data_IF_332754187946
#
_entry.id   IF_332754187946
#
_cell.length_a   1.000
_cell.length_b   1.000
_cell.length_c   1.000
_cell.angle_alpha   90.00
_cell.angle_beta   90.00
_cell.angle_gamma   90.00
#
_symmetry.space_group_name_H-M   'P 1'
#
loop_
_entity.id
_entity.type
_entity.pdbx_description
1 polymer ?
#
# COMPACT_ATOMS: atom_id res chain seq x y z
N UNK A 1 -0.43 -7.03 -21.55
CA UNK A 1 -1.64 -7.78 -21.23
C UNK A 1 -2.02 -6.70 -20.07
N UNK A 2 -1.30 -7.12 -18.38
CA UNK A 2 -1.44 -6.80 -17.22
C UNK A 2 -2.07 -5.12 -16.99
N UNK A 3 -1.66 -4.24 -18.06
CA UNK A 3 -2.00 -2.99 -17.85
C UNK A 3 -3.19 -2.46 -18.30
N UNK A 4 -3.62 -2.96 -19.15
CA UNK A 4 -5.24 -3.05 -19.97
C UNK A 4 -5.98 -3.97 -19.61
N UNK A 5 -5.68 -4.77 -18.73
CA UNK A 5 -6.81 -5.34 -17.50
C UNK A 5 -7.28 -4.64 -16.49
N UNK A 6 -6.13 -3.82 -15.92
CA UNK A 6 -6.24 -3.12 -15.18
C UNK A 6 -7.15 -1.80 -15.59
N UNK A 7 -7.20 -1.16 -16.89
CA UNK A 7 -7.61 -0.04 -17.62
C UNK A 7 -9.13 -0.51 -17.47
N UNK A 8 -9.33 -1.96 -17.71
CA UNK A 8 -10.21 -2.25 -17.98
C UNK A 8 -11.54 -2.39 -17.22
N UNK A 9 -10.67 -2.67 -15.68
CA UNK A 9 -11.82 -3.15 -14.44
C UNK A 9 -11.70 -1.91 -13.72
N UNK A 10 -10.81 -1.21 -13.80
CA UNK A 10 -11.06 0.44 -13.21
C UNK A 10 -12.45 1.13 -13.62
N UNK A 11 -12.50 1.20 -15.25
CA UNK A 11 -13.22 2.01 -15.99
C UNK A 11 -14.78 1.21 -15.77
N UNK A 12 -14.84 0.09 -15.79
CA UNK A 12 -15.89 -1.05 -15.35
C UNK A 12 -16.44 -0.40 -13.77
N UNK A 13 -15.34 -0.94 -12.63
CA UNK A 13 -16.19 -0.22 -11.72
C UNK A 13 -16.52 1.41 -11.31
N UNK A 14 -15.39 2.23 -12.18
CA UNK A 14 -15.94 3.49 -12.39
C UNK A 14 -17.35 3.74 -12.74
N UNK A 15 -17.54 2.94 -13.92
CA UNK A 15 -19.29 3.22 -13.99
C UNK A 15 -19.88 2.05 -13.23
N UNK A 16 -19.45 1.49 -12.96
CA UNK A 16 -20.77 0.70 -11.23
C UNK A 16 -21.09 2.02 -9.72
N UNK A 17 -19.85 2.39 -10.26
CA UNK A 17 -19.84 3.89 -9.17
C UNK A 17 -20.93 4.78 -8.86
N UNK A 18 -20.11 5.61 -10.72
CA UNK A 18 -20.65 6.65 -10.66
C UNK A 18 -22.27 7.21 -11.98
N UNK A 19 -21.58 6.11 -12.89
CA UNK A 19 -22.97 6.02 -13.99
C UNK A 19 -24.27 5.14 -13.68
N UNK A 20 -23.99 3.73 -13.13
CA UNK A 20 -25.13 3.42 -12.76
C UNK A 20 -25.94 3.09 -12.15
N UNK A 21 -25.58 4.03 -10.86
CA UNK A 21 -26.74 4.83 -10.03
C UNK A 21 -27.67 5.80 -10.37
N UNK A 22 -26.48 6.68 -11.20
CA UNK A 22 -27.35 7.71 -11.89
C UNK A 22 -28.47 7.30 -12.75
N UNK A 23 -28.29 6.36 -13.87
CA UNK A 23 -28.66 5.43 -14.96
C UNK A 23 -29.84 4.77 -13.97
N UNK A 24 -29.90 4.08 -12.79
CA UNK A 24 -30.87 3.69 -12.33
C UNK A 24 -32.28 4.94 -12.15
N UNK A 25 -31.39 5.59 -11.35
CA UNK A 25 -32.50 6.16 -10.65
C UNK A 25 -33.09 7.70 -11.51
N UNK A 26 -32.43 8.17 -12.66
CA UNK A 26 -33.04 9.06 -14.21
C UNK A 26 -34.09 8.38 -14.16
N UNK A 27 -34.23 6.87 -14.58
CA UNK A 27 -34.85 6.25 -15.52
C UNK A 27 -36.31 5.25 -14.55
N UNK A 28 -36.33 5.97 -12.92
CA UNK A 28 -37.28 5.61 -12.51
C UNK A 28 -38.28 6.55 -12.03
N UNK A 29 -39.51 6.75 -12.24
CA UNK A 29 -40.43 8.02 -11.95
C UNK A 29 -40.17 8.52 -10.75
N UNK A 30 -39.65 9.41 -10.23
CA UNK A 30 -39.48 10.46 -9.13
C UNK A 30 -40.16 11.36 -8.85
N UNK A 31 -40.69 12.12 -7.99
CA UNK A 31 -41.35 13.53 -7.61
C UNK A 31 -40.96 14.21 -6.89
N UNK A 32 -41.27 16.22 -6.71
CA UNK A 32 -40.38 16.46 -5.88
C UNK A 32 -40.71 15.94 -4.19
N UNK A 33 -41.61 15.15 -3.97
CA UNK A 33 -42.18 14.74 -2.61
C UNK A 33 -41.51 12.57 -2.61
N UNK A 34 -40.19 12.42 -2.60
CA UNK A 34 -39.87 11.16 -2.33
C UNK A 34 -39.88 10.50 -1.04
N UNK A 35 -39.54 11.70 -0.76
CA UNK A 35 -39.29 11.58 1.24
C UNK A 35 -40.60 12.53 1.75
N UNK A 36 -41.59 11.79 1.81
CA UNK A 36 -42.75 12.11 2.97
C UNK A 36 -42.82 13.35 4.22
N UNK A 37 -41.75 12.59 5.08
CA UNK A 37 -40.74 13.17 6.12
C UNK A 37 -39.97 13.84 5.99
N UNK A 38 -40.15 15.06 5.97
CA UNK A 38 -39.80 16.23 6.62
C UNK A 38 -38.14 16.12 7.07
N UNK A 39 -37.78 15.42 8.38
CA UNK A 39 -37.16 15.31 9.02
C UNK A 39 -35.97 14.23 8.71
N UNK A 40 -36.88 12.94 7.99
CA UNK A 40 -36.01 11.91 7.24
C UNK A 40 -35.49 12.47 5.90
N UNK A 41 -36.21 13.28 4.95
CA UNK A 41 -34.96 14.15 4.39
C UNK A 41 -33.63 14.71 4.69
N UNK A 42 -34.01 15.57 5.72
CA UNK A 42 -33.00 16.50 6.15
C UNK A 42 -31.46 14.87 7.05
N UNK A 43 -32.30 13.88 7.43
CA UNK A 43 -31.23 12.74 7.79
C UNK A 43 -30.47 12.10 6.67
N UNK A 44 -31.19 12.21 5.13
CA UNK A 44 -30.66 11.71 4.27
C UNK A 44 -29.69 12.96 4.06
N UNK A 45 -30.03 13.81 3.76
CA UNK A 45 -28.63 14.68 3.26
C UNK A 45 -27.46 15.03 4.49
N UNK A 46 -27.99 14.96 5.84
CA UNK A 46 -26.97 15.01 6.64
C UNK A 46 -25.81 13.71 6.08
N UNK A 47 -26.07 12.59 6.19
CA UNK A 47 -25.59 11.34 5.71
C UNK A 47 -25.02 11.37 4.35
N UNK A 48 -25.73 11.98 3.20
CA UNK A 48 -24.96 12.13 2.05
C UNK A 48 -23.84 12.87 2.08
N UNK A 49 -23.87 13.92 2.95
CA UNK A 49 -22.85 14.96 3.65
C UNK A 49 -21.43 14.79 4.07
N UNK A 50 -22.25 13.46 5.09
CA UNK A 50 -20.89 12.63 6.11
C UNK A 50 -20.18 11.99 4.82
N UNK A 51 -20.89 11.13 4.01
CA UNK A 51 -20.38 10.18 2.91
C UNK A 51 -19.52 10.85 2.40
N UNK A 52 -19.71 11.72 1.57
CA UNK A 52 -18.93 12.73 0.86
C UNK A 52 -17.81 13.24 1.68
N UNK A 53 -17.84 13.63 2.38
CA UNK A 53 -16.66 14.21 3.37
C UNK A 53 -15.74 13.46 3.65
N UNK A 54 -16.19 11.88 3.84
CA UNK A 54 -15.29 10.86 3.97
C UNK A 54 -14.81 10.24 2.83
N UNK A 55 -15.37 10.26 2.11
CA UNK A 55 -14.84 10.01 0.35
C UNK A 55 -13.34 11.06 0.13
N UNK A 56 -13.86 12.29 0.07
CA UNK A 56 -12.97 13.36 -0.37
C UNK A 56 -11.94 13.65 0.59
N UNK A 57 -12.09 13.55 1.77
CA UNK A 57 -11.64 13.68 3.08
C UNK A 57 -10.06 12.61 2.49
N UNK A 58 -10.88 11.41 2.63
CA UNK A 58 -9.66 10.59 2.73
C UNK A 58 -8.92 10.51 1.28
N UNK A 59 -9.35 10.51 0.21
CA UNK A 59 -8.69 10.66 -1.16
C UNK A 59 -7.66 12.18 -1.02
N UNK A 60 -8.21 13.27 -0.62
CA UNK A 60 -7.31 14.47 -0.19
C UNK A 60 -5.91 14.01 0.64
N UNK A 61 -6.19 13.02 1.57
CA UNK A 61 -4.91 12.74 2.50
C UNK A 61 -4.04 11.86 1.68
N UNK A 62 -4.81 11.27 1.26
CA UNK A 62 -3.82 10.02 0.16
C UNK A 62 -2.77 11.19 -0.83
N UNK A 63 -3.93 11.59 -1.04
CA UNK A 63 -2.41 12.64 -2.22
C UNK A 63 -1.70 13.71 -1.58
N UNK A 64 -2.28 14.15 -0.84
CA UNK A 64 -0.81 14.98 0.11
C UNK A 64 -0.11 14.39 1.21
N UNK A 65 -0.49 12.87 1.76
CA UNK A 65 0.74 11.79 2.19
C UNK A 65 1.86 11.21 1.25
N UNK A 66 0.83 10.92 0.20
CA UNK A 66 2.00 10.28 -0.97
C UNK A 66 2.55 11.04 -1.90
N UNK A 67 2.22 12.50 -2.17
CA UNK A 67 3.16 13.58 -2.60
C UNK A 67 3.73 14.42 -1.68
N UNK A 68 3.06 15.42 -1.56
CA UNK A 68 3.66 16.35 -0.57
C UNK A 68 4.20 16.27 0.74
N UNK A 69 3.72 15.51 1.52
CA UNK A 69 4.44 15.01 2.85
C UNK A 69 5.65 13.66 2.53
N UNK A 70 5.47 12.61 1.37
CA UNK A 70 6.37 12.18 0.87
C UNK A 70 7.75 12.99 0.40
N UNK A 71 7.44 14.10 -0.46
CA UNK A 71 8.61 15.00 -0.80
C UNK A 71 9.32 15.53 0.24
N UNK A 72 8.81 15.91 1.73
CA UNK A 72 8.87 16.59 2.64
C UNK A 72 10.45 15.66 3.72
N UNK A 73 9.69 14.33 3.45
CA UNK A 73 10.36 13.05 4.33
C UNK A 73 11.27 12.65 2.99
N UNK A 74 11.28 12.57 2.24
CA UNK A 74 12.41 12.27 1.52
C UNK A 74 13.62 13.80 1.43
N UNK A 75 13.34 15.07 1.48
CA UNK A 75 14.44 15.88 1.83
C UNK A 75 14.36 15.89 3.14
N UNK A 76 14.16 15.12 4.02
CA UNK A 76 14.77 14.98 5.79
C UNK A 76 15.66 14.05 5.24
N UNK A 77 15.52 12.89 4.48
CA UNK A 77 16.36 11.31 4.49
C UNK A 77 17.80 12.29 4.01
N UNK A 78 17.09 12.92 2.70
CA UNK A 78 18.75 13.85 2.57
C UNK A 78 19.56 14.13 3.00
N UNK A 79 18.96 15.10 4.03
CA UNK A 79 20.00 15.18 4.94
C UNK A 79 20.56 15.04 6.13
N UNK A 80 19.45 13.84 6.96
CA UNK A 80 19.50 13.34 7.98
C UNK A 80 19.86 11.64 7.76
N UNK A 81 19.33 11.29 6.68
CA UNK A 81 19.44 9.56 6.65
C UNK A 81 21.49 9.24 6.39
N UNK A 82 21.11 8.07 6.87
CA UNK A 82 22.14 7.61 6.77
C UNK A 82 22.67 6.67 5.88
N UNK A 83 23.82 7.34 5.49
CA UNK A 83 24.12 6.80 3.90
C UNK A 83 25.03 5.51 4.15
N UNK A 84 24.61 4.37 3.23
CA UNK A 84 25.00 3.25 2.93
C UNK A 84 25.48 3.09 1.62
N UNK A 85 26.83 2.28 1.58
CA UNK A 85 27.03 2.07 -0.01
C UNK A 85 26.86 0.83 -0.09
N UNK A 86 26.08 0.37 -1.33
CA UNK A 86 25.68 -0.39 -2.04
C UNK A 86 25.85 -0.50 -3.40
N UNK A 87 26.48 -2.17 -3.89
CA UNK A 87 27.09 -2.48 -5.01
C UNK A 87 25.94 -3.46 -6.36
N UNK A 88 25.55 -2.70 -7.04
CA UNK A 88 24.99 -3.43 -8.39
C UNK A 88 25.05 -4.81 -8.93
N UNK A 89 23.99 -5.18 -8.18
CA UNK A 89 24.84 -6.91 -8.38
C UNK A 89 23.87 -7.52 -9.94
N UNK A 90 22.97 -6.64 -10.05
CA UNK A 90 21.90 -6.65 -10.92
C UNK A 90 21.12 -5.54 -11.84
N UNK A 91 20.74 -5.07 -13.00
CA UNK A 91 19.61 -4.15 -13.70
C UNK A 91 19.49 -4.72 -14.69
N UNK A 92 17.99 -4.60 -14.60
CA UNK A 92 16.58 -4.65 -15.75
C UNK A 92 15.96 -3.69 -16.30
N UNK A 93 16.23 -3.57 -17.54
CA UNK A 93 15.23 -2.15 -17.82
C UNK A 93 14.02 -2.36 -18.14
N UNK A 94 12.88 -1.72 -17.40
CA UNK A 94 11.79 -2.22 -17.40
C UNK A 94 10.91 -1.46 -18.52
N UNK A 95 11.26 -0.07 -18.59
CA UNK A 95 10.66 0.53 -19.84
C UNK A 95 11.47 1.64 -20.57
N UNK A 96 11.68 1.81 -21.57
CA UNK A 96 12.23 2.97 -22.34
C UNK A 96 11.22 4.26 -22.66
N UNK A 97 11.26 5.52 -21.96
CA UNK A 97 10.86 6.34 -22.57
C UNK A 97 11.92 8.00 -22.80
N UNK A 98 10.79 8.62 -23.73
CA UNK A 98 11.79 9.91 -24.20
C UNK A 98 12.67 10.28 -23.63
N UNK A 99 12.62 10.81 -22.29
CA UNK A 99 13.05 11.94 -21.27
C UNK A 99 13.74 10.82 -20.06
N UNK A 100 13.41 9.64 -20.28
CA UNK A 100 14.22 8.42 -19.48
C UNK A 100 14.04 7.02 -19.21
N UNK A 101 15.27 6.24 -18.73
CA UNK A 101 14.93 4.78 -18.93
C UNK A 101 14.37 4.44 -17.52
N UNK A 102 13.44 3.64 -17.35
CA UNK A 102 13.25 2.86 -15.57
C UNK A 102 13.76 1.44 -15.85
N UNK A 103 14.87 1.48 -14.78
CA UNK A 103 15.35 0.36 -14.57
C UNK A 103 14.84 -0.24 -13.15
N UNK A 104 14.74 -1.35 -13.10
CA UNK A 104 14.83 -2.55 -11.88
C UNK A 104 16.34 -2.52 -11.36
N UNK A 105 17.07 -1.75 -10.24
CA UNK A 105 18.09 -2.12 -9.88
C UNK A 105 18.23 -3.13 -8.71
N UNK A 106 19.18 -4.29 -8.70
CA UNK A 106 19.22 -5.07 -7.33
C UNK A 106 20.26 -5.07 -6.62
N UNK A 107 20.56 -4.30 -5.39
CA UNK A 107 21.54 -3.88 -4.69
C UNK A 107 21.86 -4.85 -3.80
N UNK A 108 23.80 -4.69 -3.34
CA UNK A 108 23.74 -5.71 -2.65
C UNK A 108 24.78 -4.41 -1.12
N UNK A 109 24.48 -4.56 0.02
CA UNK A 109 24.79 -4.08 0.98
C UNK A 109 24.78 -4.46 1.89
N UNK A 110 25.82 -3.55 3.42
CA UNK A 110 25.98 -3.82 4.12
C UNK A 110 24.59 -3.16 5.16
N UNK A 111 23.99 -3.67 5.70
CA UNK A 111 22.76 -3.23 6.57
C UNK A 111 23.58 -2.62 7.92
N UNK A 112 23.00 -1.66 9.04
CA UNK A 112 23.57 -1.24 10.22
C UNK A 112 23.85 -1.89 11.18
N UNK A 113 23.71 -3.54 10.68
CA UNK A 113 24.61 -4.34 11.57
C UNK A 113 26.06 -5.07 10.95
N UNK A 114 26.50 -4.55 9.99
CA UNK A 114 27.21 -5.48 9.34
C UNK A 114 26.91 -7.09 8.53
N UNK A 115 25.38 -7.10 8.37
CA UNK A 115 25.16 -8.29 7.39
C UNK A 115 24.78 -7.87 6.22
N UNK A 116 25.47 -8.49 5.03
CA UNK A 116 24.94 -8.49 3.44
C UNK A 116 23.58 -8.77 3.11
N UNK A 117 23.08 -7.78 2.90
CA UNK A 117 21.73 -7.42 2.36
C UNK A 117 21.75 -7.02 1.16
N UNK A 118 20.61 -7.85 0.19
CA UNK A 118 20.17 -7.72 -0.85
C UNK A 118 18.93 -6.56 -0.79
N UNK A 119 18.58 -5.78 -1.81
CA UNK A 119 17.57 -4.69 -1.94
C UNK A 119 17.18 -4.11 -3.65
N UNK A 120 15.95 -4.13 -3.45
CA UNK A 120 15.53 -4.35 -4.61
C UNK A 120 14.76 -2.81 -5.41
N UNK A 121 15.39 -2.09 -5.64
CA UNK A 121 14.63 -0.91 -5.88
C UNK A 121 14.72 -0.25 -8.04
N UNK A 122 13.21 0.26 -7.91
CA UNK A 122 13.26 1.19 -9.11
C UNK A 122 13.72 2.54 -9.56
N UNK A 123 14.33 2.77 -10.50
CA UNK A 123 15.02 4.17 -10.45
C UNK A 123 14.80 4.71 -11.78
N UNK A 124 14.97 6.10 -12.02
CA UNK A 124 14.04 6.71 -13.32
C UNK A 124 15.60 6.96 -13.63
N UNK A 125 16.37 6.75 -14.48
CA UNK A 125 17.57 6.75 -14.97
C UNK A 125 17.28 8.33 -16.04
N UNK A 126 17.54 9.38 -16.00
CA UNK A 126 17.43 10.77 -16.94
C UNK A 126 19.07 10.91 -17.84
N UNK A 127 19.87 10.14 -17.06
CA UNK A 127 21.12 10.23 -17.89
C UNK A 127 21.74 8.68 -18.22
N UNK A 128 21.04 7.99 -19.22
CA UNK A 128 21.43 6.31 -19.58
C UNK A 128 22.97 6.59 -20.31
N UNK A 129 23.30 7.36 -20.74
CA UNK A 129 24.46 7.61 -21.28
C UNK A 129 25.77 7.25 -20.59
N UNK A 130 25.50 7.94 -19.24
CA UNK A 130 26.74 7.79 -18.31
C UNK A 130 26.97 6.25 -17.64
N UNK A 131 26.08 5.55 -17.83
CA UNK A 131 25.61 4.35 -17.63
C UNK A 131 26.23 3.69 -15.77
N UNK A 132 25.56 5.13 -15.05
CA UNK A 132 25.62 4.79 -13.76
C UNK A 132 24.55 3.78 -13.06
N UNK A 133 23.95 2.88 -13.66
CA UNK A 133 23.07 1.91 -13.78
C UNK A 133 23.82 0.43 -13.68
N UNK A 134 24.77 -0.09 -14.45
CA UNK A 134 25.18 -1.07 -14.63
C UNK A 134 26.03 -1.96 -13.62
N UNK A 135 25.53 -3.29 -13.58
CA UNK A 135 26.15 -4.16 -12.54
C UNK A 135 27.61 -4.50 -12.42
N UNK A 136 28.05 -4.02 -11.04
CA UNK A 136 29.38 -4.15 -10.71
C UNK A 136 29.63 -2.60 -10.24
N UNK A 137 28.52 -1.51 -10.88
CA UNK A 137 28.69 0.01 -10.22
C UNK A 137 28.48 0.13 -8.84
N UNK A 138 29.24 0.77 -7.59
CA UNK A 138 28.85 1.48 -6.63
C UNK A 138 27.78 2.42 -6.47
N UNK A 139 26.79 2.34 -5.73
CA UNK A 139 25.99 3.92 -5.12
C UNK A 139 25.82 3.70 -4.21
N UNK A 140 25.58 5.18 -3.57
CA UNK A 140 25.19 5.08 -1.87
C UNK A 140 23.58 5.80 -2.15
N UNK A 141 22.73 4.87 -0.65
CA UNK A 141 21.41 5.14 -0.33
C UNK A 141 21.55 5.65 0.72
N UNK A 142 20.42 6.47 1.15
CA UNK A 142 20.58 7.40 2.17
C UNK A 142 19.02 6.64 2.98
N UNK A 143 19.23 6.16 4.06
CA UNK A 143 18.25 5.61 4.67
C UNK A 143 17.56 6.31 6.18
N UNK A 144 16.92 6.18 6.33
CA UNK A 144 16.21 6.58 7.67
C UNK A 144 16.33 5.38 8.55
N UNK A 145 17.20 5.90 9.45
CA UNK A 145 17.66 4.93 10.67
C UNK A 145 16.41 4.82 11.94
N UNK A 146 15.24 6.04 12.06
CA UNK A 146 14.34 5.55 12.49
C UNK A 146 12.92 5.15 11.95
N UNK A 147 12.88 4.84 10.53
CA UNK A 147 12.00 4.12 9.97
C UNK A 147 10.93 5.08 10.47
N UNK A 148 10.48 6.37 10.52
CA UNK A 148 9.44 6.72 11.15
C UNK A 148 8.65 7.45 10.03
N UNK A 149 9.39 7.86 9.06
CA UNK A 149 8.07 8.45 7.50
C UNK A 149 8.67 7.94 6.40
N UNK A 150 7.56 7.18 5.85
CA UNK A 150 7.39 7.07 4.71
C UNK A 150 7.52 7.98 3.51
N UNK A 151 8.78 7.62 2.25
CA UNK A 151 9.72 7.23 2.17
C UNK A 151 10.50 6.20 2.65
N UNK A 152 11.26 5.66 2.99
CA UNK A 152 12.60 4.94 3.90
C UNK A 152 13.66 5.42 3.58
N UNK A 153 14.05 5.15 2.19
CA UNK A 153 15.34 4.69 1.60
C UNK A 153 15.04 5.41 0.22
N UNK A 154 16.44 6.21 0.15
CA UNK A 154 16.67 7.76 -0.84
C UNK A 154 17.85 6.88 -1.79
N UNK A 155 17.75 7.20 -2.94
CA UNK A 155 19.22 6.88 -3.59
C UNK A 155 19.84 8.31 -3.72
N UNK A 156 21.02 8.46 -3.63
CA UNK A 156 21.86 9.50 -2.89
C UNK A 156 21.60 10.22 -4.43
N UNK A 157 21.83 11.44 -4.54
CA UNK A 157 21.54 12.43 -5.92
C UNK A 157 19.94 12.45 -6.95
N UNK A 158 19.08 11.86 -6.13
CA UNK A 158 17.55 11.66 -7.04
C UNK A 158 16.97 12.69 -6.89
N UNK A 159 16.61 12.98 -7.75
CA UNK A 159 15.28 14.33 -7.56
C UNK A 159 13.50 14.06 -7.42
N UNK A 160 13.46 14.78 -6.73
CA UNK A 160 11.75 14.09 -6.02
C UNK A 160 10.93 15.79 -6.84
N UNK A 161 9.95 15.22 -7.61
CA UNK A 161 8.60 16.18 -7.75
C UNK A 161 7.28 15.61 -7.63
N UNK A 162 6.41 16.66 -6.95
CA UNK A 162 4.90 16.58 -6.87
C UNK A 162 4.36 16.44 -7.84
N UNK A 163 3.34 14.80 -8.10
CA UNK A 163 2.69 15.80 -9.44
C UNK A 163 1.65 16.17 -8.57
N UNK A 164 1.34 17.63 -9.54
CA UNK A 164 0.32 18.34 -8.90
C UNK A 164 -1.31 18.33 -9.62
N UNK A 165 -1.20 17.45 -10.98
CA UNK A 165 -2.01 17.26 -11.43
C UNK A 165 -3.67 16.55 -11.19
N UNK A 166 -2.88 15.55 -10.25
CA UNK A 166 -3.89 15.00 -8.96
C UNK A 166 -5.04 15.35 -8.28
N UNK A 167 -4.44 16.90 -7.65
CA UNK A 167 -4.83 17.39 -6.60
C UNK A 167 -5.59 18.77 -7.87
N UNK A 168 -5.24 19.10 -9.02
CA UNK A 168 -6.56 19.78 -9.62
C UNK A 168 -7.61 18.78 -10.17
N UNK A 169 -7.23 17.24 -10.49
CA UNK A 169 -8.10 16.66 -10.51
C UNK A 169 -8.79 16.32 -9.63
N UNK A 170 -8.69 16.38 -8.46
CA UNK A 170 -9.56 16.04 -6.63
C UNK A 170 -10.35 17.20 -6.84
N UNK A 171 -10.15 18.87 -6.77
CA UNK A 171 -10.63 19.66 -6.83
C UNK A 171 -11.74 20.12 -8.51
N UNK A 172 -11.51 19.55 -9.37
CA UNK A 172 -12.44 19.22 -10.29
C UNK A 172 -13.40 18.35 -10.09
N UNK A 173 -13.11 17.28 -9.31
CA UNK A 173 -14.40 16.53 -8.78
C UNK A 173 -15.03 16.74 -7.88
N UNK A 174 -14.08 17.48 -7.01
CA UNK A 174 -15.04 18.06 -5.96
C UNK A 174 -16.28 19.01 -6.03
N UNK A 175 -15.55 20.00 -7.16
CA UNK A 175 -16.70 21.00 -7.52
C UNK A 175 -17.93 20.19 -8.58
N UNK A 176 -17.40 19.11 -8.72
CA UNK A 176 -18.74 18.10 -9.92
C UNK A 176 -19.30 17.59 -8.74
N UNK A 177 -18.94 17.00 -7.41
CA UNK A 177 -19.73 16.69 -6.08
C UNK A 177 -21.05 18.32 -6.16
N UNK A 178 -19.98 19.47 -6.04
CA UNK A 178 -20.97 20.31 -5.50
C UNK A 178 -21.56 21.13 -6.27
N UNK A 179 -21.62 20.98 -7.45
CA UNK A 179 -22.51 21.15 -8.69
C UNK A 179 -23.29 20.08 -9.29
N UNK A 180 -23.61 19.31 -8.74
CA UNK A 180 -24.24 18.01 -8.92
C UNK A 180 -25.04 18.53 -7.48
N UNK A 181 -24.76 18.59 -5.91
CA UNK A 181 -25.95 18.91 -5.14
C UNK A 181 -26.86 20.16 -5.68
N UNK A 182 -26.07 21.40 -6.58
CA UNK A 182 -26.98 22.55 -6.99
C UNK A 182 -27.57 21.58 -7.82
N UNK A 183 -27.77 21.37 -8.99
CA UNK A 183 -28.56 20.36 -10.06
C UNK A 183 -29.32 19.76 -9.46
N UNK A 184 -29.20 18.80 -8.28
CA UNK A 184 -30.44 18.28 -8.27
C UNK A 184 -31.31 18.66 -7.29
N UNK A 185 -30.89 20.14 -6.47
CA UNK A 185 -31.76 20.63 -5.49
C UNK A 185 -32.41 21.65 -6.77
N UNK A 186 -31.76 22.45 -7.43
CA UNK A 186 -32.56 22.90 -8.71
C UNK A 186 -33.84 22.48 -9.56
N UNK A 187 -33.43 21.13 -9.67
CA UNK A 187 -34.34 20.29 -10.63
C UNK A 187 -35.15 19.67 -9.94
N UNK A 188 -34.95 18.71 -8.69
CA UNK A 188 -35.69 17.88 -8.00
C UNK A 188 -36.46 18.58 -6.74
N UNK A 189 -35.98 19.55 -5.93
CA UNK A 189 -36.59 20.34 -5.00
C UNK A 189 -37.93 20.97 -4.92
N UNK A 190 -38.55 21.03 -6.55
CA UNK A 190 -40.09 21.51 -6.58
C UNK A 190 -40.45 22.76 -5.44
N UNK A 191 -39.48 23.17 -4.98
CA UNK A 191 -39.59 23.99 -3.48
C UNK A 191 -39.74 23.84 -2.21
N UNK A 192 -40.07 22.64 -2.31
CA UNK A 192 -40.20 21.78 -1.06
C UNK A 192 -38.86 21.10 -0.02
N UNK A 193 -37.91 22.04 -0.41
CA UNK A 193 -36.31 21.69 -0.30
C UNK A 193 -35.84 20.42 -0.46
N UNK A 194 -35.54 19.79 0.51
CA UNK A 194 -34.59 18.23 0.16
C UNK A 194 -35.56 16.79 0.03
N UNK A 195 -36.62 17.21 -0.24
CA UNK A 195 -37.81 16.06 0.36
C UNK A 195 -37.60 15.15 -1.01
N UNK A 196 -37.15 15.51 -1.91
CA UNK A 196 -36.81 14.97 -3.17
C UNK A 196 -35.45 13.16 -2.79
N UNK A 197 -34.95 13.73 -1.66
CA UNK A 197 -33.61 12.91 -1.63
C UNK A 197 -34.35 11.36 -1.30
N UNK A 198 -34.15 10.42 -1.10
CA UNK A 198 -34.46 9.49 -0.79
C UNK A 198 -33.19 8.17 -0.90
N UNK A 199 -32.99 6.79 -0.02
CA UNK A 199 -31.88 6.29 0.20
C UNK A 199 -31.28 5.79 -1.03
N UNK A 200 -31.93 5.65 -2.11
CA UNK A 200 -31.39 5.33 -3.95
C UNK A 200 -30.81 6.57 -4.86
N UNK A 201 -31.33 7.95 -4.07
CA UNK A 201 -30.59 9.08 -4.86
C UNK A 201 -29.03 8.93 -4.76
N UNK A 202 -28.30 9.15 -6.11
CA UNK A 202 -27.03 9.16 -6.76
C UNK A 202 -26.28 10.17 -5.26
N UNK A 203 -26.46 11.18 -4.85
CA UNK A 203 -25.92 11.81 -4.05
C UNK A 203 -25.59 10.73 -2.42
N UNK A 204 -26.09 9.74 -2.41
CA UNK A 204 -25.81 8.68 -1.25
C UNK A 204 -25.14 7.76 -2.18
N UNK A 205 -26.02 6.73 -2.93
CA UNK A 205 -25.60 5.76 -3.42
C UNK A 205 -24.02 5.32 -3.83
N UNK A 206 -23.90 6.74 -4.45
CA UNK A 206 -22.40 6.83 -5.06
C UNK A 206 -21.32 6.69 -3.99
N UNK A 207 -21.34 7.76 -3.37
CA UNK A 207 -20.13 7.70 -2.20
C UNK A 207 -20.31 6.42 -1.36
N UNK A 208 -21.65 6.11 -0.84
CA UNK A 208 -21.67 4.53 -0.50
C UNK A 208 -20.91 3.71 -0.73
N UNK A 209 -21.06 3.67 -2.30
CA UNK A 209 -20.50 2.33 -2.83
C UNK A 209 -18.59 2.91 -3.56
N UNK A 210 -18.76 3.41 -3.37
CA UNK A 210 -17.16 4.24 -3.18
C UNK A 210 -16.67 3.44 -1.80
N UNK A 211 -16.99 3.62 -0.81
CA UNK A 211 -16.97 3.21 0.59
C UNK A 211 -16.71 1.60 0.75
N UNK A 212 -17.68 1.49 0.11
CA UNK A 212 -17.86 -0.44 0.06
C UNK A 212 -17.20 -0.58 -0.88
N UNK A 213 -16.67 -0.06 -1.89
CA UNK A 213 -15.82 -1.09 -3.50
C UNK A 213 -14.10 -0.93 -2.54
N UNK A 214 -13.74 0.38 -1.73
CA UNK A 214 -12.53 0.66 -1.82
C UNK A 214 -12.40 -0.20 -0.27
N UNK A 215 -13.60 0.11 0.56
CA UNK A 215 -12.79 -0.74 1.70
C UNK A 215 -12.77 -2.68 1.77
N UNK A 216 -13.72 -3.36 0.87
CA UNK A 216 -13.67 -4.25 0.19
C UNK A 216 -12.54 -4.53 -0.17
N UNK A 217 -11.86 -3.61 -1.18
CA UNK A 217 -10.54 -3.86 -2.29
C UNK A 217 -9.10 -3.74 -0.80
N UNK A 218 -9.56 -3.27 0.41
CA UNK A 218 -8.56 -3.40 0.77
C UNK A 218 -8.13 -4.63 1.67
N UNK A 219 -9.80 -4.75 2.41
CA UNK A 219 -9.54 -6.10 3.20
C UNK A 219 -9.23 -7.20 2.28
N UNK A 220 -9.68 -7.03 1.01
CA UNK A 220 -8.56 -8.23 0.19
C UNK A 220 -7.48 -8.06 0.11
N UNK A 221 -6.96 -7.57 -0.38
CA UNK A 221 -5.71 -6.87 -0.45
C UNK A 221 -4.86 -7.21 0.99
N UNK A 222 -5.79 -6.88 2.32
CA UNK A 222 -5.04 -7.21 3.53
C UNK A 222 -4.99 -8.58 3.81
N UNK A 223 -6.08 -9.33 3.63
CA UNK A 223 -6.24 -10.72 4.12
C UNK A 223 -5.14 -11.35 3.22
N UNK A 224 -5.07 -11.53 1.45
CA UNK A 224 -4.82 -12.33 0.87
C UNK A 224 -3.32 -11.77 0.15
N UNK A 225 -3.00 -10.71 0.09
CA UNK A 225 -1.61 -10.38 -0.38
C UNK A 225 -0.44 -10.05 0.79
N UNK A 226 -0.75 -9.12 1.50
CA UNK A 226 0.15 -8.85 2.87
C UNK A 226 -0.10 -9.26 4.11
N UNK A 227 1.42 -10.01 4.04
CA UNK A 227 1.38 -11.38 5.36
C UNK A 227 1.33 -10.10 6.47
N UNK A 228 1.35 -11.09 7.83
CA UNK A 228 1.18 -10.02 8.84
C UNK A 228 2.43 -8.67 9.04
N UNK A 229 3.74 -8.99 8.71
CA UNK A 229 4.37 -7.77 8.55
C UNK A 229 4.36 -6.67 6.92
N UNK A 230 4.02 -5.40 8.31
CA UNK A 230 3.99 -4.42 6.92
C UNK A 230 5.08 -3.87 6.22
N UNK A 231 5.31 -3.42 4.86
CA UNK A 231 6.35 -2.68 4.05
C UNK A 231 7.09 -2.05 5.04
N UNK A 232 7.05 -1.41 6.24
CA UNK A 232 7.85 -0.88 6.95
C UNK A 232 8.41 -1.58 7.90
N UNK A 233 8.17 -2.73 8.75
CA UNK A 233 8.85 -3.68 9.34
C UNK A 233 9.49 -4.81 8.31
N UNK A 234 9.67 -5.02 7.36
CA UNK A 234 10.31 -5.79 6.27
C UNK A 234 11.61 -5.27 6.10
N UNK A 235 11.10 -3.76 5.63
CA UNK A 235 12.61 -2.79 5.35
C UNK A 235 13.22 -2.39 6.72
N UNK A 236 13.29 -2.02 8.12
CA UNK A 236 13.36 -2.33 9.31
C UNK A 236 14.18 -3.46 9.38
N UNK A 237 13.62 -4.90 9.50
CA UNK A 237 14.36 -5.86 9.42
C UNK A 237 15.32 -5.86 8.84
N UNK A 238 15.77 -5.28 7.33
CA UNK A 238 16.37 -5.75 6.38
C UNK A 238 17.83 -4.58 6.61
N UNK A 239 17.45 -3.24 7.21
CA UNK A 239 18.64 -2.90 7.41
C UNK A 239 19.19 -2.36 8.56
N UNK A 240 18.01 -3.21 9.87
CA UNK A 240 18.54 -2.99 11.23
C UNK A 240 18.59 -4.46 12.10
N UNK A 241 18.27 -5.29 10.86
CA UNK A 241 17.90 -6.88 11.58
C UNK A 241 19.60 -7.19 11.67
N UNK A 242 19.51 -8.02 12.94
CA UNK A 242 21.00 -8.87 12.93
C UNK A 242 20.60 -10.21 12.48
N UNK A 243 21.57 -10.99 12.28
CA UNK A 243 21.28 -12.48 11.70
C UNK A 243 21.38 -13.34 12.83
N UNK A 244 20.65 -14.30 12.95
CA UNK A 244 20.60 -15.65 13.82
C UNK A 244 20.06 -16.53 13.60
N UNK A 245 20.54 -17.76 14.05
CA UNK A 245 20.28 -19.48 13.99
C UNK A 245 18.96 -19.84 14.98
N UNK A 246 18.04 -20.04 14.36
CA UNK A 246 16.88 -20.43 15.54
C UNK A 246 16.59 -22.01 15.40
N UNK A 247 16.91 -22.41 16.32
CA UNK A 247 16.25 -23.76 16.39
C UNK A 247 14.60 -23.96 16.51
N UNK A 248 14.34 -24.94 15.27
CA UNK A 248 12.84 -25.03 15.59
C UNK A 248 12.89 -26.00 16.66
N UNK A 249 11.69 -25.75 17.50
CA UNK A 249 11.02 -26.58 18.74
C UNK A 249 9.76 -27.32 18.40
N UNK A 250 9.24 -26.28 17.38
CA UNK A 250 7.66 -27.54 17.35
C UNK A 250 7.21 -26.53 16.00
N UNK A 251 6.86 -27.42 14.63
CA UNK A 251 6.05 -27.06 13.69
C UNK A 251 4.55 -27.44 13.49
N UNK A 252 3.44 -27.33 13.93
CA UNK A 252 2.07 -27.26 13.99
C UNK A 252 1.50 -26.82 12.97
N UNK A 253 0.66 -27.50 12.43
CA UNK A 253 -0.62 -26.98 11.33
C UNK A 253 -1.60 -26.42 12.39
N UNK A 254 -1.98 -25.65 11.65
CA UNK A 254 -3.00 -24.14 12.31
C UNK A 254 -4.64 -24.86 11.98
N UNK A 255 -5.01 -25.48 10.95
CA UNK A 255 -6.30 -25.96 10.68
C UNK A 255 -6.89 -25.34 9.74
N UNK A 256 -6.36 -23.59 9.53
CA UNK A 256 -5.44 -22.88 8.25
C UNK A 256 -6.02 -23.14 6.58
N UNK A 257 -6.35 -23.68 6.01
CA UNK A 257 -5.63 -23.09 4.27
C UNK A 257 -6.37 -21.75 3.86
N UNK A 258 -5.28 -21.35 3.35
CA UNK A 258 -5.24 -20.24 2.35
C UNK A 258 -5.03 -20.78 1.19
N UNK A 259 -5.84 -20.67 -0.26
CA UNK A 259 -5.48 -20.83 -1.53
C UNK A 259 -4.86 -22.55 -1.66
N UNK A 260 -5.56 -23.39 -1.10
CA UNK A 260 -5.20 -24.88 -0.99
C UNK A 260 -3.85 -24.97 -0.29
N UNK A 261 -3.15 -23.76 0.57
CA UNK A 261 -2.12 -24.52 1.04
C UNK A 261 -2.41 -24.06 2.33
N UNK A 262 -1.92 -25.31 3.42
CA UNK A 262 -1.84 -25.21 4.76
C UNK A 262 -1.10 -24.11 5.19
N UNK A 263 -1.65 -23.59 6.67
CA UNK A 263 -0.76 -22.71 7.49
C UNK A 263 0.05 -23.16 8.45
N UNK A 264 1.00 -23.19 8.83
CA UNK A 264 2.14 -23.87 9.84
C UNK A 264 2.46 -22.64 10.80
N UNK A 265 2.29 -23.28 12.21
CA UNK A 265 3.32 -22.47 13.30
C UNK A 265 4.09 -23.26 13.61
N UNK A 266 5.10 -22.40 13.47
CA UNK A 266 6.57 -22.33 13.81
C UNK A 266 6.64 -21.81 15.12
N UNK A 267 7.03 -22.98 16.44
CA UNK A 267 7.38 -22.43 17.79
C UNK A 267 9.27 -22.17 17.65
N UNK A 268 9.89 -21.53 17.59
CA UNK A 268 10.89 -21.10 17.61
C UNK A 268 11.91 -21.21 18.54
N UNK A 269 12.99 -20.99 19.09
CA UNK A 269 14.00 -20.65 20.06
C UNK A 269 15.55 -20.22 19.37
N UNK A 270 16.22 -18.94 19.94
CA UNK A 270 17.54 -18.54 19.53
C UNK A 270 17.84 -17.51 20.48
N UNK A 271 19.41 -17.54 20.40
CA UNK A 271 20.53 -16.50 21.01
C UNK A 271 20.10 -15.00 20.74
N UNK A 272 20.18 -13.80 21.27
CA UNK A 272 20.40 -12.46 21.31
C UNK A 272 21.26 -12.14 20.81
N UNK A 273 21.89 -10.82 20.26
CA UNK A 273 23.67 -10.34 21.08
C UNK A 273 24.07 -10.41 21.92
N UNK A 274 23.02 -10.24 22.87
CA UNK A 274 23.36 -10.24 24.57
C UNK A 274 23.54 -11.28 25.27
N UNK A 275 23.39 -12.16 24.34
CA UNK A 275 23.37 -14.02 24.81
C UNK A 275 22.21 -14.32 25.51
N UNK A 276 20.84 -13.90 25.45
CA UNK A 276 19.53 -13.83 25.99
C UNK A 276 18.72 -15.17 25.15
N UNK A 277 18.11 -15.97 26.04
CA UNK A 277 17.67 -16.44 24.63
C UNK A 277 16.30 -16.21 24.42
N UNK A 278 15.31 -16.50 23.58
CA UNK A 278 14.28 -15.73 22.91
C UNK A 278 13.45 -16.68 22.52
N UNK A 279 12.49 -16.74 23.03
CA UNK A 279 11.42 -17.74 22.11
C UNK A 279 10.27 -16.89 21.35
N UNK A 280 10.29 -17.34 20.10
CA UNK A 280 9.14 -16.56 19.21
C UNK A 280 8.12 -17.89 18.80
N UNK A 281 7.34 -17.33 18.11
CA UNK A 281 6.06 -17.68 17.43
C UNK A 281 6.23 -17.28 16.04
N UNK A 282 6.12 -18.02 14.61
CA UNK A 282 5.64 -17.61 13.33
C UNK A 282 4.37 -18.20 12.96
N UNK A 283 3.30 -17.61 12.23
CA UNK A 283 2.75 -18.56 11.05
C UNK A 283 3.01 -18.39 9.87
N UNK A 284 3.08 -19.05 9.00
CA UNK A 284 3.03 -19.04 7.82
C UNK A 284 2.43 -20.02 6.44
N UNK A 285 1.99 -19.91 5.09
CA UNK A 285 1.90 -20.30 4.52
C UNK A 285 2.45 -21.44 3.82
N UNK A 286 2.52 -22.18 3.75
CA UNK A 286 3.61 -23.55 3.05
C UNK A 286 3.05 -23.88 1.77
N UNK A 287 4.05 -24.25 0.74
CA UNK A 287 3.24 -25.30 0.06
C UNK A 287 2.86 -27.39 0.54
N UNK A 288 2.28 -28.02 0.19
CA UNK A 288 1.57 -29.18 0.32
C UNK A 288 3.08 -29.82 0.32
N UNK A 289 3.66 -29.77 -0.79
CA UNK A 289 4.87 -30.46 -1.11
C UNK A 289 5.84 -30.69 0.01
N UNK A 290 5.62 -29.00 0.91
CA UNK A 290 6.87 -28.90 1.47
C UNK A 290 6.69 -29.43 3.07
N UNK A 291 5.61 -29.44 3.30
CA UNK A 291 5.52 -29.80 4.86
C UNK A 291 6.12 -30.78 5.40
N UNK A 292 6.64 -31.95 4.95
CA UNK A 292 7.24 -33.12 5.47
C UNK A 292 8.74 -32.32 5.27
N UNK A 293 8.98 -31.73 4.46
CA UNK A 293 10.35 -31.08 4.58
C UNK A 293 10.90 -29.89 5.32
N UNK A 294 9.54 -29.10 5.91
CA UNK A 294 9.56 -28.05 6.80
C UNK A 294 9.75 -28.40 7.92
N UNK A 295 8.88 -29.54 8.20
CA UNK A 295 8.63 -30.34 9.55
C UNK A 295 10.27 -30.78 10.27
N UNK A 296 10.92 -31.26 8.89
CA UNK A 296 12.15 -31.95 9.18
C UNK A 296 13.17 -30.80 9.69
N UNK A 297 12.74 -29.60 9.31
CA UNK A 297 13.71 -28.43 9.62
C UNK A 297 14.36 -28.46 10.95
N UNK A 298 15.56 -28.20 11.42
CA UNK A 298 15.97 -28.46 13.11
C UNK A 298 16.57 -26.98 13.33
N UNK A 299 16.72 -26.32 12.09
CA UNK A 299 17.76 -25.10 12.45
C UNK A 299 17.07 -24.09 11.19
N UNK A 300 17.11 -22.89 11.24
CA UNK A 300 16.91 -22.06 10.03
C UNK A 300 17.19 -20.61 10.38
N UNK A 301 17.77 -20.07 9.56
CA UNK A 301 18.20 -18.46 9.38
C UNK A 301 16.91 -17.62 9.72
N UNK A 302 17.13 -16.61 11.09
CA UNK A 302 16.65 -15.63 10.61
C UNK A 302 17.23 -14.46 11.20
N UNK A 303 16.42 -13.41 10.54
CA UNK A 303 16.54 -11.81 10.48
C UNK A 303 15.74 -11.37 11.78
N UNK A 304 16.65 -10.48 12.79
CA UNK A 304 15.30 -10.79 14.36
C UNK A 304 15.71 -9.21 14.19
N UNK A 305 15.06 -7.89 14.83
CA UNK A 305 15.32 -6.68 15.32
C UNK A 305 16.36 -6.72 16.56
N UNK A 306 16.98 -6.05 17.16
CA UNK A 306 17.88 -6.04 18.68
C UNK A 306 17.18 -5.55 19.50
N UNK A 307 16.35 -4.82 18.79
CA UNK A 307 15.46 -3.67 20.52
C UNK A 307 14.56 -4.65 20.14
N UNK A 308 13.91 -5.17 19.36
CA UNK A 308 12.82 -6.17 19.29
C UNK A 308 12.73 -7.55 19.28
N UNK A 309 13.23 -8.82 20.07
CA UNK A 309 13.59 -9.69 19.01
C UNK A 309 12.70 -10.74 18.82
N UNK A 310 11.11 -10.59 19.01
CA UNK A 310 10.02 -11.39 18.85
C UNK A 310 9.64 -11.02 17.54
N UNK A 311 10.45 -9.84 16.89
CA UNK A 311 10.18 -9.54 15.46
C UNK A 311 10.94 -9.80 14.43
N UNK A 312 10.72 -11.13 13.71
CA UNK A 312 11.80 -11.67 13.09
C UNK A 312 10.90 -12.13 11.79
N UNK A 313 11.80 -12.65 10.74
CA UNK A 313 11.35 -12.83 9.41
C UNK A 313 12.59 -14.29 9.20
N UNK A 314 12.23 -14.74 8.21
CA UNK A 314 13.17 -15.99 8.02
C UNK A 314 14.20 -14.97 6.61
N UNK A 315 15.66 -15.57 6.73
CA UNK A 315 16.23 -15.11 5.95
C UNK A 315 16.16 -14.97 4.19
N UNK A 316 15.79 -16.07 4.32
CA UNK A 316 15.73 -16.17 2.38
C UNK A 316 14.32 -15.85 2.40
N UNK A 317 13.51 -15.69 3.02
CA UNK A 317 12.08 -14.19 2.76
C UNK A 317 12.54 -13.24 2.69
N UNK A 318 13.57 -12.52 3.45
CA UNK A 318 13.87 -11.07 3.24
C UNK A 318 14.95 -10.57 2.21
N UNK A 319 15.86 -11.67 1.61
CA UNK A 319 16.64 -11.28 0.42
C UNK A 319 16.39 -11.92 -0.80
N UNK A 320 14.73 -12.32 -1.34
CA UNK A 320 14.49 -12.70 -2.42
C UNK A 320 14.21 -11.58 -2.64
#
# INVERSE_FOLDING_TARGET
MKNGFIGFWGIFIGYFIFVHPCIIYYNTYHTSINTENGRLAIFYLGLSFLLWTTVLGTTLWLILKNGILAKKNLAYIDRHGRRVQARIIQSHILKEHKNFISRQITLEMDNFSGQIMGHTMMVNDRRPKENRFETGKNIYLKVDAEFKNNPYVLLEGSTSKVNYALLLIWLAFTGGVVAYYQYSYSTESGGLGWRFLELFHPLLVIPACFILFTGVFYLIFRVFIMGNNTERELLELKFKGEKAVAEIITVKQTGTYINEQPQVEYTLKFTDKYGKTIHAVKKEIVSLLDIGSVSALKYREIMYLPDRPEKFVFYDQINN
#
